data_IF_757058146683
#
_entry.id   IF_757058146683
#
_cell.length_a   1.000
_cell.length_b   1.000
_cell.length_c   1.000
_cell.angle_alpha   90.00
_cell.angle_beta   90.00
_cell.angle_gamma   90.00
#
_symmetry.space_group_name_H-M   'P 1'
#
loop_
_entity.id
_entity.type
_entity.pdbx_description
1 polymer ?
#
# COMPACT_ATOMS: atom_id res chain seq x y z
N UNK A 1 -1.21 19.84 15.79
CA UNK A 1 -1.54 18.64 16.18
C UNK A 1 -2.23 17.59 15.76
N UNK A 2 -1.67 16.93 15.38
CA UNK A 2 -2.55 15.08 14.61
C UNK A 2 -3.40 14.96 15.33
N UNK A 3 -5.24 15.29 14.93
CA UNK A 3 -5.66 14.45 16.27
C UNK A 3 -5.83 12.93 15.95
N UNK A 4 -6.15 11.77 16.89
CA UNK A 4 -5.73 10.78 16.64
C UNK A 4 -7.09 10.79 16.03
N UNK A 5 -7.11 9.68 14.86
CA UNK A 5 -8.62 9.13 14.47
C UNK A 5 -9.50 8.00 15.92
N UNK A 6 -10.67 7.98 15.56
CA UNK A 6 -11.73 7.74 16.72
C UNK A 6 -11.20 6.53 17.35
N UNK A 7 -10.18 5.62 16.53
CA UNK A 7 -9.70 4.02 16.93
C UNK A 7 -7.80 4.58 16.88
N UNK A 8 -7.73 5.48 17.36
CA UNK A 8 -6.31 5.31 18.15
C UNK A 8 -5.50 5.43 17.08
N UNK A 9 -5.52 5.56 15.92
CA UNK A 9 -4.62 6.26 14.78
C UNK A 9 -3.88 7.37 14.90
N UNK A 10 -2.35 7.47 13.84
CA UNK A 10 -2.02 8.85 14.21
C UNK A 10 -1.20 8.50 13.69
N UNK A 11 -1.17 9.79 11.99
CA UNK A 11 0.00 9.83 12.16
C UNK A 11 0.96 11.37 12.17
N UNK A 12 2.14 10.99 12.90
CA UNK A 12 3.11 12.28 13.42
C UNK A 12 4.10 12.33 12.34
N UNK A 13 4.23 13.86 11.67
CA UNK A 13 5.18 13.79 10.73
C UNK A 13 6.01 14.88 11.80
N UNK A 14 7.58 14.09 11.62
CA UNK A 14 8.51 14.58 12.18
C UNK A 14 9.30 15.93 11.97
N UNK A 15 9.88 15.45 10.40
CA UNK A 15 10.21 15.98 9.66
C UNK A 15 9.93 16.16 7.97
N UNK A 16 10.28 17.71 7.40
CA UNK A 16 10.33 17.02 6.65
C UNK A 16 11.40 18.57 5.26
N UNK A 17 11.82 18.00 4.39
CA UNK A 17 12.14 18.72 3.29
C UNK A 17 12.45 18.46 2.11
N UNK A 18 13.12 19.34 1.72
CA UNK A 18 13.26 19.71 0.00
C UNK A 18 14.82 19.80 -0.10
N UNK A 19 15.24 18.65 -1.00
CA UNK A 19 16.49 18.71 -1.62
C UNK A 19 17.79 18.81 -0.51
N UNK A 20 16.98 18.04 0.70
CA UNK A 20 17.97 18.07 2.01
C UNK A 20 17.87 19.53 2.86
N UNK A 21 16.80 20.52 2.79
CA UNK A 21 16.92 22.05 3.13
C UNK A 21 15.43 21.66 4.21
N UNK A 22 15.68 21.62 5.00
CA UNK A 22 14.20 21.53 6.34
C UNK A 22 12.81 22.31 5.25
N UNK A 23 12.05 22.20 5.52
CA UNK A 23 10.63 22.78 5.57
C UNK A 23 10.33 22.91 6.67
N UNK A 24 9.66 24.48 7.21
CA UNK A 24 9.34 24.82 8.21
C UNK A 24 7.55 25.12 7.71
N UNK A 25 7.49 25.95 6.64
CA UNK A 25 6.24 26.22 6.06
C UNK A 25 5.46 25.32 5.79
N UNK A 26 4.41 24.53 6.27
CA UNK A 26 3.67 23.45 5.94
C UNK A 26 2.52 23.40 6.98
N UNK A 27 1.40 23.27 6.15
CA UNK A 27 0.52 22.62 7.56
C UNK A 27 -0.20 21.07 7.01
N UNK A 28 -0.79 21.03 8.32
CA UNK A 28 -1.45 19.51 8.21
C UNK A 28 -2.74 19.46 8.67
N UNK A 29 -3.56 19.25 7.83
CA UNK A 29 -5.18 19.69 8.04
C UNK A 29 -5.52 18.03 7.73
N UNK A 30 -5.91 17.43 9.03
CA UNK A 30 -6.18 16.00 8.73
C UNK A 30 -5.46 14.86 7.82
N UNK A 31 -5.74 14.69 7.07
CA UNK A 31 -5.52 13.99 5.89
C UNK A 31 -4.26 14.71 4.80
N UNK A 32 -4.73 16.09 4.48
CA UNK A 32 -3.40 16.79 4.09
C UNK A 32 -2.43 18.05 4.35
N UNK A 33 -1.75 17.48 3.82
CA UNK A 33 -0.16 18.10 3.88
C UNK A 33 -0.21 18.87 3.11
N UNK A 34 -0.21 20.17 3.41
CA UNK A 34 0.06 21.67 2.16
C UNK A 34 1.56 22.25 2.71
N UNK A 35 2.52 22.20 1.60
CA UNK A 35 3.70 22.41 1.56
C UNK A 35 4.04 23.60 0.85
N UNK A 36 4.53 24.80 1.47
CA UNK A 36 5.26 25.64 0.34
C UNK A 36 6.81 25.52 -0.09
N UNK A 37 6.87 25.54 -1.12
CA UNK A 37 7.80 25.29 -1.24
C UNK A 37 8.98 26.58 -1.74
N UNK A 38 10.03 26.73 -0.51
CA UNK A 38 11.43 27.82 -1.18
C UNK A 38 11.39 28.50 -2.59
N UNK A 39 11.55 27.63 -3.26
CA UNK A 39 11.66 27.71 -4.82
C UNK A 39 10.33 26.83 -5.48
N UNK A 40 9.95 27.58 -6.89
CA UNK A 40 8.90 27.13 -7.51
C UNK A 40 9.72 26.02 -8.09
N UNK A 41 9.23 25.03 -8.26
CA UNK A 41 9.55 23.80 -9.03
C UNK A 41 8.91 24.49 -10.58
N UNK A 42 10.58 24.37 -11.38
CA UNK A 42 10.64 24.51 -12.51
C UNK A 42 9.57 23.65 -13.70
N UNK A 43 9.62 23.95 -14.93
CA UNK A 43 8.90 23.19 -15.85
C UNK A 43 9.98 21.89 -16.48
N UNK A 44 9.66 20.96 -16.42
CA UNK A 44 10.69 19.49 -16.99
C UNK A 44 11.40 19.86 -15.67
N UNK A 45 11.71 19.96 -14.78
CA UNK A 45 12.37 19.37 -13.42
C UNK A 45 11.85 18.75 -12.23
N UNK A 46 12.63 18.31 -11.53
CA UNK A 46 12.44 17.24 -10.42
C UNK A 46 12.25 17.90 -9.06
N UNK A 47 12.15 17.66 -8.18
CA UNK A 47 12.54 17.63 -6.97
C UNK A 47 12.15 16.89 -6.02
N UNK A 48 12.97 16.48 -4.76
CA UNK A 48 13.02 15.41 -3.67
C UNK A 48 12.18 15.81 -2.45
N UNK A 49 11.36 15.23 -2.28
CA UNK A 49 10.46 15.36 -0.89
C UNK A 49 11.24 14.04 -0.08
N UNK A 50 11.36 14.59 1.26
CA UNK A 50 11.44 13.79 1.82
C UNK A 50 11.30 13.98 3.06
N UNK A 51 10.08 12.93 3.89
CA UNK A 51 9.27 13.10 4.78
C UNK A 51 9.65 12.12 5.94
N UNK A 52 9.75 12.32 7.29
CA UNK A 52 9.88 11.46 8.59
C UNK A 52 8.79 11.08 9.24
N UNK A 53 8.55 10.40 9.15
CA UNK A 53 6.99 10.10 10.13
C UNK A 53 6.85 9.06 10.99
N UNK A 54 6.06 9.18 12.06
CA UNK A 54 5.63 7.63 12.76
C UNK A 54 4.15 7.60 12.35
N UNK A 55 4.06 6.44 11.95
CA UNK A 55 2.39 6.09 11.58
C UNK A 55 1.80 5.26 12.86
N UNK A 56 1.02 5.45 13.71
CA UNK A 56 0.36 4.30 14.95
C UNK A 56 -0.78 3.80 14.46
N UNK A 57 -0.41 2.61 14.13
CA UNK A 57 -1.41 1.89 13.41
C UNK A 57 -2.26 1.54 14.78
N UNK A 58 -3.89 1.63 13.90
CA UNK A 58 -4.91 1.49 15.03
C UNK A 58 -5.18 0.10 15.09
N UNK A 59 -6.17 -0.32 16.34
CA UNK A 59 -7.15 -1.34 15.85
C UNK A 59 -8.10 -1.71 14.41
N UNK A 60 -8.36 -2.16 13.85
CA UNK A 60 -9.04 -2.12 12.64
C UNK A 60 -10.82 -1.89 12.89
N UNK A 61 -11.14 -0.88 11.98
CA UNK A 61 -12.97 -1.07 12.60
C UNK A 61 -13.39 -2.02 12.05
N UNK A 62 -14.56 -2.28 12.63
CA UNK A 62 -15.30 -3.89 11.91
C UNK A 62 -15.72 -3.20 10.65
N UNK A 63 -15.54 -4.42 9.58
CA UNK A 63 -15.75 -4.04 8.13
C UNK A 63 -14.74 -3.56 7.71
N UNK A 64 -13.41 -2.72 8.48
CA UNK A 64 -12.31 -2.28 7.64
C UNK A 64 -11.28 -3.12 7.17
N UNK A 65 -10.05 -2.30 6.37
CA UNK A 65 -9.42 -3.23 6.20
C UNK A 65 -7.63 -2.86 6.86
N UNK A 66 -7.95 -1.51 6.98
CA UNK A 66 -6.88 -0.69 7.54
C UNK A 66 -6.85 -1.10 8.67
N UNK A 67 -5.62 -1.56 9.25
CA UNK A 67 -5.29 -1.58 10.82
C UNK A 67 -4.72 -2.86 11.52
N UNK A 68 -4.70 -3.03 12.99
CA UNK A 68 -4.17 -4.29 13.12
C UNK A 68 -5.38 -5.05 13.62
N UNK A 69 -5.73 -6.62 13.78
CA UNK A 69 -6.48 -7.27 13.83
C UNK A 69 -5.77 -8.75 14.50
N UNK A 70 -6.67 -9.06 15.57
CA UNK A 70 -5.71 -10.36 16.32
C UNK A 70 -4.20 -10.75 15.72
N UNK A 71 -4.11 -11.23 14.90
CA UNK A 71 -2.47 -11.80 14.19
C UNK A 71 -1.86 -10.80 13.01
N UNK A 72 -2.81 -10.27 12.63
CA UNK A 72 -2.66 -9.56 11.41
C UNK A 72 -2.80 -7.90 10.65
N UNK A 73 -1.66 -7.50 10.72
CA UNK A 73 -1.21 -5.48 10.05
C UNK A 73 -2.21 -5.44 8.88
N UNK A 74 -3.00 -4.98 8.30
CA UNK A 74 -3.00 -4.54 7.11
C UNK A 74 -2.88 -2.80 6.58
N UNK A 75 -2.13 -2.83 6.38
CA UNK A 75 -1.49 -1.45 5.28
C UNK A 75 -2.24 -0.88 4.28
N UNK A 76 -2.61 -0.16 3.84
CA UNK A 76 -3.53 0.98 2.41
C UNK A 76 -3.56 2.16 3.04
N UNK A 77 -3.43 2.77 1.52
CA UNK A 77 -3.42 4.18 1.77
C UNK A 77 -2.07 4.67 3.34
N UNK A 78 -1.51 4.45 3.42
CA UNK A 78 -0.80 4.43 4.49
C UNK A 78 0.14 5.65 4.80
N UNK A 79 1.12 5.90 3.51
CA UNK A 79 2.02 6.62 3.54
C UNK A 79 1.70 7.49 2.33
N UNK A 80 2.09 9.31 2.66
CA UNK A 80 2.06 10.02 1.68
C UNK A 80 2.16 9.77 0.33
N UNK A 81 1.24 10.74 -0.03
CA UNK A 81 1.48 10.60 -1.79
C UNK A 81 1.20 12.16 -2.48
N UNK A 82 1.38 12.89 -3.32
CA UNK A 82 1.29 13.89 -4.21
C UNK A 82 -0.17 13.76 -5.14
N UNK A 83 -0.65 14.56 -4.97
CA UNK A 83 -2.08 14.26 -5.38
C UNK A 83 -2.17 14.77 -7.08
N UNK A 84 -2.88 14.66 -7.94
CA UNK A 84 -2.62 15.08 -9.06
C UNK A 84 -3.00 16.43 -9.48
N UNK A 85 -2.56 16.71 -10.30
CA UNK A 85 -2.76 18.95 -10.74
C UNK A 85 -3.24 18.34 -11.57
N UNK A 86 -4.80 18.87 -12.16
CA UNK A 86 -5.16 18.90 -13.28
C UNK A 86 -6.32 20.44 -13.37
N UNK A 87 -5.43 21.74 -13.74
CA UNK A 87 -6.09 22.89 -13.56
C UNK A 87 -6.14 23.13 -11.78
N UNK A 88 -5.81 22.98 -10.98
CA UNK A 88 -5.64 22.74 -9.71
C UNK A 88 -5.36 21.34 -8.72
N UNK A 89 -5.22 21.30 -7.69
CA UNK A 89 -4.89 20.04 -6.85
C UNK A 89 -6.11 19.67 -6.59
N UNK A 90 -6.30 18.09 -7.55
CA UNK A 90 -7.28 17.38 -7.07
C UNK A 90 -7.51 16.41 -5.91
N UNK A 91 -8.51 17.16 -4.81
CA UNK A 91 -8.68 17.03 -3.57
C UNK A 91 -9.94 16.91 -3.29
N UNK A 92 -10.00 15.55 -2.68
CA UNK A 92 -11.58 15.51 -2.43
C UNK A 92 -11.66 14.88 -1.13
N UNK A 93 -12.52 15.73 0.13
CA UNK A 93 -13.35 14.77 1.04
C UNK A 93 -13.52 13.46 1.48
N UNK A 94 -13.12 12.92 2.31
CA UNK A 94 -13.59 11.63 2.46
C UNK A 94 -15.01 11.48 2.53
N UNK A 95 -15.49 10.37 1.49
CA UNK A 95 -16.85 10.02 1.73
C UNK A 95 -17.45 8.92 2.28
N UNK A 96 -18.66 8.74 2.53
CA UNK A 96 -19.59 7.93 3.27
C UNK A 96 -19.65 6.47 2.22
N UNK A 97 -19.42 7.00 1.03
CA UNK A 97 -19.64 5.94 -0.21
C UNK A 97 -18.90 6.33 -1.17
N UNK A 98 -18.29 4.90 -1.42
CA UNK A 98 -17.21 4.88 -2.59
C UNK A 98 -15.77 5.56 -2.35
N UNK A 99 -14.96 5.50 -3.23
CA UNK A 99 -13.32 5.82 -3.01
C UNK A 99 -13.25 7.55 -3.23
N UNK A 100 -12.52 8.42 -2.43
CA UNK A 100 -12.09 9.50 -2.68
C UNK A 100 -10.88 10.09 -3.17
N UNK A 101 -10.11 9.25 -2.87
CA UNK A 101 -8.63 9.77 -3.58
C UNK A 101 -8.07 9.01 -4.92
N UNK A 102 -7.49 10.33 -5.30
CA UNK A 102 -7.28 9.90 -6.46
C UNK A 102 -5.62 9.80 -7.05
N UNK A 103 -5.07 9.08 -7.77
CA UNK A 103 -3.63 8.90 -7.62
C UNK A 103 -3.36 9.19 -9.01
N UNK A 104 -1.97 9.57 -9.08
CA UNK A 104 -1.18 9.46 -10.66
C UNK A 104 -0.46 8.09 -10.49
N UNK A 105 0.13 7.36 -11.65
CA UNK A 105 0.93 6.47 -11.21
C UNK A 105 1.89 6.59 -11.04
N UNK A 106 2.61 5.97 -10.53
CA UNK A 106 4.21 6.35 -9.77
C UNK A 106 4.96 4.90 -9.96
N UNK A 107 5.91 5.43 -9.59
CA UNK A 107 7.18 4.07 -9.12
C UNK A 107 7.73 3.91 -7.89
N UNK A 108 7.24 2.74 -6.92
CA UNK A 108 7.22 2.36 -5.97
C UNK A 108 8.59 1.67 -5.57
N UNK A 109 9.05 2.02 -4.58
CA UNK A 109 10.08 1.16 -3.58
C UNK A 109 9.95 1.07 -2.03
N UNK A 110 9.62 0.31 -1.45
CA UNK A 110 9.54 0.06 -0.59
C UNK A 110 10.57 -1.21 -0.14
N UNK A 111 11.67 -0.48 1.05
CA UNK A 111 12.78 -1.23 2.13
C UNK A 111 11.73 -1.52 3.27
N UNK A 112 11.81 -2.67 3.79
CA UNK A 112 10.72 -3.09 4.67
C UNK A 112 11.86 -4.01 5.90
N UNK A 113 11.77 -3.58 6.94
CA UNK A 113 12.62 -4.32 7.82
C UNK A 113 11.29 -4.80 9.29
N UNK A 114 11.40 -6.33 9.52
CA UNK A 114 9.82 -7.06 10.49
C UNK A 114 10.92 -7.71 11.17
N UNK A 115 9.97 -8.16 12.13
CA UNK A 115 10.88 -9.35 12.90
C UNK A 115 10.98 -10.83 11.64
N UNK A 116 11.83 -11.43 12.59
CA UNK A 116 11.91 -12.42 10.94
C UNK A 116 11.20 -13.17 11.14
N UNK A 117 9.97 -13.75 12.06
CA UNK A 117 9.33 -14.68 11.79
C UNK A 117 8.02 -13.97 11.88
N UNK A 118 8.01 -12.70 11.31
CA UNK A 118 6.60 -11.98 10.18
C UNK A 118 7.11 -12.65 8.75
N UNK A 119 5.84 -12.92 7.93
CA UNK A 119 5.41 -13.07 6.75
C UNK A 119 4.80 -11.82 6.00
N UNK A 120 5.38 -11.20 5.21
CA UNK A 120 4.35 -9.94 4.31
C UNK A 120 4.42 -10.51 3.25
N UNK A 121 2.74 -10.42 2.89
CA UNK A 121 2.50 -10.20 1.71
C UNK A 121 1.88 -8.60 0.91
N UNK A 122 2.67 -8.53 -0.01
CA UNK A 122 2.57 -7.16 -0.69
C UNK A 122 2.55 -6.70 -2.14
N UNK A 123 2.06 -6.00 -2.34
CA UNK A 123 1.56 -5.69 -3.87
C UNK A 123 3.31 -5.98 -4.98
N UNK A 124 4.14 -6.08 -4.51
CA UNK A 124 5.04 -6.48 -5.47
C UNK A 124 5.98 -7.83 -4.58
N UNK A 125 6.81 -8.31 -5.90
CA UNK A 125 7.69 -9.23 -5.47
C UNK A 125 9.00 -8.76 -4.50
N UNK A 126 9.26 -9.32 -3.85
CA UNK A 126 9.92 -8.75 -2.58
C UNK A 126 11.91 -9.50 -3.17
N UNK A 127 12.70 -8.59 -3.04
CA UNK A 127 14.48 -9.48 -3.01
C UNK A 127 15.15 -8.95 -1.94
N UNK A 128 15.95 -9.46 -1.42
CA UNK A 128 16.85 -9.00 0.00
C UNK A 128 17.65 -7.92 -0.55
N UNK A 129 17.91 -6.93 0.51
CA UNK A 129 18.87 -5.67 0.61
C UNK A 129 19.23 -5.80 1.88
N UNK A 130 20.31 -6.92 2.16
CA UNK A 130 20.82 -6.78 3.27
C UNK A 130 20.06 -7.05 4.54
N UNK A 131 19.80 -6.09 5.51
CA UNK A 131 18.78 -6.54 6.26
C UNK A 131 17.25 -6.06 6.36
N UNK A 132 17.10 -5.69 4.78
CA UNK A 132 15.63 -5.05 3.94
C UNK A 132 14.94 -6.27 3.68
N UNK A 133 14.41 -5.88 3.60
CA UNK A 133 13.10 -6.74 2.49
C UNK A 133 12.76 -5.52 1.33
N UNK A 134 13.23 -5.49 -0.23
CA UNK A 134 12.94 -4.56 -1.39
C UNK A 134 11.61 -5.03 -1.84
N UNK A 135 10.57 -3.92 -1.88
CA UNK A 135 9.70 -4.58 -3.07
C UNK A 135 9.37 -3.46 -4.52
N UNK A 136 9.37 -3.77 -5.35
CA UNK A 136 9.67 -2.62 -6.11
C UNK A 136 7.92 -2.83 -7.29
N UNK A 137 7.28 -1.65 -7.48
CA UNK A 137 5.98 -1.74 -8.13
C UNK A 137 6.08 -0.63 -9.31
N UNK A 138 6.10 -0.79 -10.09
CA UNK A 138 6.34 0.04 -11.45
C UNK A 138 5.07 0.51 -12.03
N UNK A 139 4.86 1.60 -12.49
CA UNK A 139 3.56 2.32 -12.71
C UNK A 139 1.86 2.40 -12.15
N UNK A 140 2.28 2.41 -10.71
CA UNK A 140 1.03 1.39 -10.03
C UNK A 140 0.65 3.22 -9.45
N UNK A 141 -0.80 2.66 -9.16
CA UNK A 141 -1.36 3.59 -8.75
C UNK A 141 -1.46 3.67 -6.55
N UNK A 142 -1.49 2.60 -6.63
CA UNK A 142 -1.62 2.02 -5.03
C UNK A 142 -0.59 1.09 -4.43
N UNK A 143 0.01 1.04 -3.03
CA UNK A 143 1.16 -0.34 -2.72
C UNK A 143 0.22 -0.29 -1.49
N UNK A 144 -0.13 -1.77 -0.89
CA UNK A 144 -0.98 -2.34 -0.23
C UNK A 144 0.51 -3.51 0.32
N UNK A 145 0.12 -3.78 2.12
CA UNK A 145 0.59 -4.74 2.34
C UNK A 145 0.13 -5.33 3.60
N UNK A 146 0.07 -6.49 3.81
CA UNK A 146 -0.84 -7.46 5.05
C UNK A 146 0.82 -7.90 5.67
N UNK A 147 0.98 -8.33 6.75
CA UNK A 147 1.75 -8.47 7.81
C UNK A 147 1.14 -9.92 8.88
N UNK A 148 1.60 -10.58 8.90
CA UNK A 148 1.07 -12.10 10.37
C UNK A 148 2.52 -12.59 10.78
N UNK A 149 2.48 -13.03 11.57
CA UNK A 149 3.32 -14.23 11.68
C UNK A 149 2.86 -15.81 11.54
N UNK A 150 1.64 -15.81 11.55
CA UNK A 150 0.74 -16.79 11.19
C UNK A 150 0.50 -17.40 10.01
N UNK A 151 0.93 -16.37 9.13
CA UNK A 151 0.53 -16.93 7.36
C UNK A 151 1.06 -17.48 7.30
N UNK A 152 0.43 -18.76 6.39
CA UNK A 152 0.79 -19.48 5.49
C UNK A 152 0.90 -19.13 4.59
N UNK A 153 1.68 -19.50 3.29
CA UNK A 153 1.69 -19.38 2.05
C UNK A 153 1.20 -20.46 0.70
N UNK A 154 0.90 -20.25 0.00
CA UNK A 154 0.73 -21.05 -1.41
C UNK A 154 1.50 -20.46 -2.30
N UNK A 155 2.56 -20.99 -3.45
CA UNK A 155 2.64 -20.42 -4.20
C UNK A 155 2.30 -21.32 -5.16
N UNK A 156 2.14 -20.27 -7.10
CA UNK A 156 1.96 -21.36 -7.99
C UNK A 156 2.72 -20.30 -8.89
N UNK A 157 2.67 -20.51 -10.81
CA UNK A 157 3.16 -19.92 -11.42
C UNK A 157 2.09 -19.85 -12.55
N UNK A 158 2.03 -18.62 -13.71
CA UNK A 158 1.52 -18.75 -14.51
C UNK A 158 2.06 -18.00 -15.31
N UNK A 159 2.90 -18.85 -16.77
CA UNK A 159 3.65 -18.08 -17.17
C UNK A 159 4.69 -17.46 -16.41
N UNK A 160 5.36 -16.24 -16.34
CA UNK A 160 5.93 -15.35 -15.60
C UNK A 160 5.24 -14.76 -14.76
N UNK A 161 4.06 -14.72 -14.24
CA UNK A 161 3.40 -14.32 -13.12
C UNK A 161 3.38 -15.33 -12.01
N UNK A 162 4.29 -14.81 -10.55
CA UNK A 162 3.97 -15.50 -9.10
C UNK A 162 3.07 -15.15 -8.98
N UNK A 163 2.02 -16.23 -8.09
CA UNK A 163 0.28 -16.22 -7.83
C UNK A 163 0.82 -17.11 -6.00
N UNK A 164 0.91 -15.79 -5.45
CA UNK A 164 0.69 -16.32 -3.90
C UNK A 164 -0.42 -16.50 -2.87
N UNK A 165 -1.10 -17.76 -2.47
CA UNK A 165 -2.10 -17.07 -1.45
C UNK A 165 -1.71 -17.33 0.18
N UNK A 166 -2.07 -15.77 0.97
CA UNK A 166 -1.67 -15.74 2.16
C UNK A 166 -3.08 -16.36 2.75
N UNK A 167 -2.67 -17.32 4.10
CA UNK A 167 -3.84 -17.35 4.52
C UNK A 167 -3.45 -18.21 5.92
N UNK A 168 -4.48 -18.13 6.92
CA UNK A 168 -3.99 -19.01 8.09
C UNK A 168 -4.45 -20.13 8.34
N UNK A 169 -3.84 -21.12 9.00
CA UNK A 169 -3.81 -23.08 9.04
C UNK A 169 -5.47 -23.30 9.38
N UNK A 170 -6.47 -22.42 10.07
CA UNK A 170 -7.65 -23.16 9.96
C UNK A 170 -8.70 -23.16 8.61
N UNK A 171 -8.06 -22.55 7.81
CA UNK A 171 -8.38 -22.09 6.26
C UNK A 171 -7.79 -22.45 5.34
N UNK A 172 -6.24 -23.48 5.28
CA UNK A 172 -5.66 -24.06 4.46
C UNK A 172 -6.50 -24.62 3.24
N UNK A 173 -7.33 -25.61 3.12
CA UNK A 173 -7.74 -25.95 2.03
C UNK A 173 -8.54 -24.75 0.96
N UNK A 174 -8.73 -23.70 1.33
CA UNK A 174 -9.73 -22.63 0.78
C UNK A 174 -8.44 -21.67 0.59
N UNK A 175 -7.03 -21.00 0.87
CA UNK A 175 -6.05 -20.94 1.40
C UNK A 175 -5.41 -21.58 -0.15
N UNK A 176 -5.01 -22.51 -0.14
CA UNK A 176 -4.96 -23.31 -0.87
C UNK A 176 -5.39 -23.53 -2.57
N UNK A 177 -7.08 -23.11 -2.36
CA UNK A 177 -8.28 -24.08 -4.16
C UNK A 177 -7.96 -21.81 -4.50
N UNK A 178 -8.05 -20.92 -3.55
CA UNK A 178 -7.67 -19.67 -3.82
C UNK A 178 -7.03 -19.37 -4.76
N UNK A 179 -5.86 -19.35 -4.65
CA UNK A 179 -4.39 -20.03 -5.66
C UNK A 179 -4.81 -19.99 -6.98
N UNK A 180 -5.26 -21.07 -7.37
CA UNK A 180 -5.52 -21.73 -8.46
C UNK A 180 -7.08 -21.12 -9.05
N UNK A 181 -7.89 -20.61 -8.39
CA UNK A 181 -8.75 -19.53 -8.50
C UNK A 181 -8.66 -18.42 -9.60
N UNK A 182 -7.26 -17.91 -9.13
CA UNK A 182 -6.64 -16.87 -9.28
C UNK A 182 -5.97 -16.62 -10.64
N UNK A 183 -4.76 -18.04 -10.27
CA UNK A 183 -4.59 -18.13 -11.84
C UNK A 183 -5.85 -18.61 -12.93
N UNK A 184 -6.46 -19.27 -12.62
CA UNK A 184 -7.43 -19.69 -13.64
C UNK A 184 -8.61 -17.83 -14.26
N UNK A 185 -8.35 -17.20 -13.20
CA UNK A 185 -9.30 -15.80 -13.08
C UNK A 185 -7.89 -14.74 -14.14
N UNK A 186 -6.72 -15.01 -14.29
CA UNK A 186 -6.09 -14.43 -14.85
C UNK A 186 -5.59 -14.88 -16.12
N UNK A 187 -5.93 -16.11 -16.25
CA UNK A 187 -5.64 -16.59 -17.65
C UNK A 187 -6.91 -16.73 -18.52
N UNK A 188 -7.93 -16.40 -17.49
CA UNK A 188 -9.25 -15.65 -18.55
C UNK A 188 -9.12 -14.48 -18.78
N UNK A 189 -8.92 -14.07 -17.97
CA UNK A 189 -8.66 -12.24 -18.20
C UNK A 189 -7.53 -11.92 -19.15
N UNK A 190 -6.35 -12.92 -19.46
CA UNK A 190 -5.43 -12.87 -20.68
C UNK A 190 -6.38 -12.95 -21.95
N UNK A 191 -6.94 -14.14 -22.09
CA UNK A 191 -7.65 -14.60 -22.88
C UNK A 191 -8.23 -13.71 -23.65
N UNK A 192 -9.05 -12.62 -23.19
CA UNK A 192 -10.34 -12.13 -23.56
C UNK A 192 -9.98 -10.50 -23.66
N UNK A 193 -8.75 -9.96 -22.53
CA UNK A 193 -8.48 -8.92 -22.57
C UNK A 193 -7.04 -8.32 -22.70
N UNK A 194 -6.28 -8.17 -22.13
CA UNK A 194 -4.90 -8.37 -22.35
C UNK A 194 -4.01 -9.12 -21.87
N UNK A 195 -3.01 -8.96 -21.64
CA UNK A 195 -1.76 -9.30 -20.49
C UNK A 195 -2.05 -8.88 -19.27
N UNK A 196 -1.47 -9.87 -18.09
CA UNK A 196 -1.66 -9.09 -16.79
C UNK A 196 -0.39 -8.63 -16.33
N UNK A 197 -0.13 -6.95 -15.92
CA UNK A 197 0.48 -6.16 -16.26
C UNK A 197 1.81 -6.22 -15.14
N UNK A 198 1.29 -6.74 -14.19
CA UNK A 198 2.03 -7.35 -12.84
C UNK A 198 2.89 -8.88 -13.33
N UNK A 199 4.48 -8.90 -12.54
CA UNK A 199 4.90 -10.28 -12.51
C UNK A 199 4.09 -10.80 -10.97
N UNK A 200 3.54 -10.49 -10.09
CA UNK A 200 3.00 -11.65 -8.81
C UNK A 200 1.47 -10.98 -9.00
N UNK A 201 1.04 -12.11 -8.34
CA UNK A 201 -0.27 -11.55 -7.85
C UNK A 201 -0.15 -11.95 -6.27
N UNK A 202 -0.66 -11.29 -5.20
CA UNK A 202 -0.94 -11.65 -3.87
C UNK A 202 -2.25 -11.69 -3.34
N UNK A 203 -2.61 -13.11 -3.25
CA UNK A 203 -4.06 -12.84 -2.89
C UNK A 203 -4.45 -13.42 -1.39
N UNK A 204 -4.82 -12.94 -0.16
CA UNK A 204 -4.66 -12.20 1.19
C UNK A 204 -5.68 -12.57 1.78
N UNK A 205 -6.26 -13.46 2.81
CA UNK A 205 -7.10 -13.87 3.36
C UNK A 205 -7.02 -12.67 4.80
N UNK A 206 -8.29 -12.05 4.92
CA UNK A 206 -8.47 -11.00 5.51
C UNK A 206 -10.10 -10.74 6.57
N UNK A 207 -9.89 -10.94 7.77
CA UNK A 207 -11.62 -10.38 8.02
C UNK A 207 -12.02 -9.18 8.06
N UNK A 208 -12.63 -8.98 6.59
CA UNK A 208 -13.26 -8.07 6.00
C UNK A 208 -14.58 -8.21 5.50
N UNK A 209 -15.46 -7.31 5.66
CA UNK A 209 -16.66 -7.57 4.88
C UNK A 209 -16.99 -7.56 3.52
N UNK A 210 -16.05 -7.37 2.72
CA UNK A 210 -15.87 -6.72 1.46
C UNK A 210 -14.78 -7.45 0.81
N UNK A 211 -14.16 -7.44 -0.48
CA UNK A 211 -12.67 -7.55 -1.39
C UNK A 211 -12.49 -6.08 -1.44
N UNK A 212 -10.89 -6.07 -1.33
CA UNK A 212 -10.14 -4.68 -1.82
C UNK A 212 -9.23 -5.61 -2.60
N UNK A 213 -9.06 -4.22 -4.11
CA UNK A 213 -7.99 -4.79 -4.65
C UNK A 213 -6.73 -3.30 -4.75
N UNK A 214 -6.05 -3.99 -5.11
CA UNK A 214 -4.41 -3.08 -5.21
C UNK A 214 -3.65 -3.21 -6.41
N UNK A 215 -2.85 -2.53 -6.83
CA UNK A 215 -2.48 -2.58 -7.95
C UNK A 215 -1.25 -3.85 -7.14
N UNK A 216 -0.68 -4.88 -8.41
CA UNK A 216 0.57 -5.82 -7.76
C UNK A 216 0.15 -7.07 -8.03
#
# INVERSE_FOLDING_TARGET
SVQPNRYGGAFVLNSISQDSVALTNYTLNDQRLTLNLPQPLQPNSATTLTLNFNLNIPAKASGGIFGYDFNQINLVDWYPFVVPYINGWVLHDPSSFGEHLVYDSSDIELNLKTGSDVVVAASAPSDQNGEWTRYRLYGARTFALSASNEFLVAETTLGAVVIRSYYFAGYAAAGEGIMFTAADAISTFESNYAPYPYQSLAVVQADINDGQEYDG
#
